data_IF_897503858856
#
_entry.id   IF_897503858856
#
_cell.length_a   1.000
_cell.length_b   1.000
_cell.length_c   1.000
_cell.angle_alpha   90.00
_cell.angle_beta   90.00
_cell.angle_gamma   90.00
#
_symmetry.space_group_name_H-M   'P 1'
#
loop_
_entity.id
_entity.type
_entity.pdbx_description
1 polymer ?
#
# COMPACT_ATOMS: atom_id res chain seq x y z
N UNK A 1 34.11 -24.13 42.26
CA UNK A 1 32.90 -22.84 41.70
C UNK A 1 33.25 -21.56 41.68
N UNK A 2 33.46 -20.91 42.51
CA UNK A 2 33.85 -19.21 42.25
C UNK A 2 34.24 -18.92 41.28
N UNK A 3 35.35 -19.75 40.78
CA UNK A 3 36.37 -19.03 40.11
C UNK A 3 35.48 -19.25 38.35
N UNK A 4 34.77 -20.61 38.18
CA UNK A 4 33.81 -19.99 37.04
C UNK A 4 33.02 -19.52 36.80
N UNK A 5 31.82 -19.48 37.97
CA UNK A 5 31.10 -17.58 37.84
C UNK A 5 31.77 -16.12 38.04
N UNK A 6 33.01 -16.20 38.16
CA UNK A 6 33.74 -14.42 37.69
C UNK A 6 34.35 -15.01 36.48
N UNK A 7 34.86 -15.83 35.53
CA UNK A 7 34.98 -15.66 34.41
C UNK A 7 33.98 -15.93 33.28
N UNK A 8 32.81 -16.16 33.56
CA UNK A 8 31.65 -16.17 33.21
C UNK A 8 31.14 -14.43 33.11
N UNK A 9 31.29 -13.51 34.46
CA UNK A 9 30.53 -12.64 34.29
C UNK A 9 31.89 -11.66 33.83
N UNK A 10 33.30 -11.65 33.95
CA UNK A 10 34.10 -10.76 33.00
C UNK A 10 33.95 -11.49 31.43
N UNK A 11 33.46 -12.39 31.20
CA UNK A 11 33.55 -12.38 29.51
C UNK A 11 32.22 -11.83 29.50
N UNK A 12 30.78 -11.70 30.03
CA UNK A 12 30.01 -10.51 29.59
C UNK A 12 29.88 -9.50 29.72
N UNK A 13 31.12 -8.75 30.99
CA UNK A 13 31.21 -7.78 30.55
C UNK A 13 31.94 -7.26 29.38
N UNK A 14 33.14 -8.06 28.74
CA UNK A 14 33.74 -7.33 27.72
C UNK A 14 32.86 -7.69 26.65
N UNK A 15 32.01 -8.47 26.14
CA UNK A 15 31.12 -8.46 25.26
C UNK A 15 30.07 -7.41 25.64
N UNK A 16 29.88 -6.48 26.44
CA UNK A 16 29.39 -5.79 26.48
C UNK A 16 29.99 -4.29 26.44
N UNK A 17 31.50 -4.56 26.75
CA UNK A 17 32.18 -3.20 26.38
C UNK A 17 32.55 -3.12 24.78
N UNK A 18 32.90 -4.64 23.84
CA UNK A 18 33.17 -4.50 22.60
C UNK A 18 31.85 -4.33 21.71
N UNK A 19 30.33 -4.66 22.32
CA UNK A 19 29.04 -4.26 21.69
C UNK A 19 29.13 -2.58 21.89
N UNK A 20 29.56 -1.52 22.54
CA UNK A 20 29.26 -0.39 22.37
C UNK A 20 30.23 0.25 21.17
N UNK A 21 31.67 -0.30 20.86
CA UNK A 21 32.47 0.01 20.43
C UNK A 21 31.91 -0.20 18.95
N UNK A 22 31.44 -1.54 18.75
CA UNK A 22 30.94 -1.69 17.31
C UNK A 22 29.84 -1.41 16.83
N UNK A 23 28.66 -1.44 17.76
CA UNK A 23 27.53 -0.13 17.77
C UNK A 23 27.48 0.83 18.60
N UNK A 24 27.76 1.93 17.94
CA UNK A 24 27.74 2.69 18.58
C UNK A 24 26.26 3.33 18.31
N UNK A 25 25.05 2.52 18.36
CA UNK A 25 23.86 3.26 18.29
C UNK A 25 22.75 3.32 19.98
N UNK A 26 22.45 3.94 20.08
CA UNK A 26 22.17 4.47 21.23
C UNK A 26 20.25 3.87 20.61
N UNK A 27 20.19 2.57 22.04
CA UNK A 27 19.05 2.27 21.90
C UNK A 27 17.74 3.44 21.65
N UNK A 28 17.13 3.08 19.84
CA UNK A 28 15.82 3.70 19.75
C UNK A 28 15.55 4.63 18.68
N UNK A 29 16.88 4.85 18.15
CA UNK A 29 16.57 5.84 16.57
C UNK A 29 16.85 4.96 15.15
N UNK A 30 17.41 3.69 15.25
CA UNK A 30 18.35 3.45 13.92
C UNK A 30 17.07 2.36 13.16
N UNK A 31 16.43 1.69 13.99
CA UNK A 31 15.56 0.65 13.86
C UNK A 31 14.22 1.01 13.03
N UNK A 32 14.38 2.47 14.03
CA UNK A 32 12.73 3.11 13.58
C UNK A 32 12.26 4.21 12.45
N UNK A 33 13.50 4.89 12.18
CA UNK A 33 13.94 5.51 10.73
C UNK A 33 14.09 4.62 9.67
N UNK A 34 14.25 3.20 9.45
CA UNK A 34 14.12 2.34 8.68
C UNK A 34 12.83 1.63 8.65
N UNK A 35 12.39 1.99 10.06
CA UNK A 35 10.78 1.46 9.88
C UNK A 35 9.95 2.70 9.46
N UNK A 36 10.47 4.01 9.48
CA UNK A 36 10.05 5.06 9.12
C UNK A 36 10.29 5.63 7.69
N UNK A 37 10.60 5.44 7.12
CA UNK A 37 10.75 5.42 5.78
C UNK A 37 9.34 5.27 4.94
N UNK A 38 8.31 5.90 5.93
CA UNK A 38 6.98 6.74 4.86
C UNK A 38 7.36 6.25 3.22
N UNK A 39 6.91 4.66 2.79
CA UNK A 39 7.32 5.01 1.30
C UNK A 39 6.07 6.06 0.95
N UNK A 40 6.44 6.78 -0.11
CA UNK A 40 6.31 8.04 -0.42
C UNK A 40 5.17 7.28 -1.37
N UNK A 41 3.60 7.70 -0.83
CA UNK A 41 2.26 7.95 -1.24
C UNK A 41 1.82 7.69 -3.19
N UNK A 42 1.86 6.91 -3.47
CA UNK A 42 1.79 7.00 -4.63
C UNK A 42 0.30 7.77 -5.28
N UNK A 43 0.06 8.49 -6.32
CA UNK A 43 -1.21 9.03 -6.61
C UNK A 43 -1.37 8.42 -7.97
N UNK A 44 -2.48 8.57 -8.24
CA UNK A 44 -3.05 8.13 -9.41
C UNK A 44 -2.75 8.70 -10.79
N UNK A 45 -2.58 10.29 -10.41
CA UNK A 45 -1.47 10.82 -11.59
C UNK A 45 -0.31 10.22 -12.71
N UNK A 46 -0.69 10.34 -14.27
CA UNK A 46 0.48 10.08 -14.58
C UNK A 46 0.36 10.96 -15.98
N UNK A 47 1.72 11.19 -16.42
CA UNK A 47 1.79 11.90 -17.78
C UNK A 47 2.28 11.21 -19.04
N UNK A 48 0.93 10.89 -19.60
CA UNK A 48 1.67 9.73 -20.50
C UNK A 48 2.64 9.64 -21.44
N UNK A 49 2.67 11.11 -21.60
CA UNK A 49 3.75 10.80 -22.77
C UNK A 49 5.08 11.14 -22.48
N UNK A 50 5.25 10.40 -21.16
CA UNK A 50 6.61 10.29 -20.80
C UNK A 50 6.24 8.62 -20.28
N UNK A 51 5.52 7.96 -20.71
CA UNK A 51 5.36 6.17 -21.05
C UNK A 51 5.48 5.54 -22.21
N UNK A 52 6.49 5.02 -22.20
CA UNK A 52 7.21 4.18 -23.54
C UNK A 52 6.75 2.45 -23.90
N UNK A 53 6.38 2.30 -24.70
CA UNK A 53 6.19 0.88 -24.61
C UNK A 53 5.53 -0.35 -24.25
N UNK A 54 4.34 0.31 -23.62
CA UNK A 54 3.47 0.19 -22.73
C UNK A 54 2.02 -0.48 -23.13
N UNK A 55 1.64 0.09 -24.64
CA UNK A 55 0.69 0.06 -25.19
C UNK A 55 0.32 -1.01 -24.78
N UNK A 56 0.73 -2.51 -25.42
CA UNK A 56 0.47 -3.67 -25.72
C UNK A 56 -0.47 -4.09 -23.99
N UNK A 57 0.42 -4.46 -23.03
CA UNK A 57 0.12 -4.21 -21.39
C UNK A 57 -1.43 -3.73 -21.24
N UNK A 58 -1.17 -2.37 -21.20
CA UNK A 58 -2.20 -1.39 -21.31
C UNK A 58 -3.70 -1.97 -21.65
N UNK A 59 -3.52 -2.70 -23.22
CA UNK A 59 -4.43 -2.60 -23.75
C UNK A 59 -5.13 -4.03 -23.47
N UNK A 60 -3.85 -5.13 -22.84
CA UNK A 60 -4.51 -6.46 -22.18
C UNK A 60 -5.08 -6.05 -20.62
N UNK A 61 -4.61 -5.00 -20.02
CA UNK A 61 -4.77 -5.00 -18.61
C UNK A 61 -6.77 -4.54 -18.51
N UNK A 62 -6.57 -3.58 -19.95
CA UNK A 62 -7.78 -2.87 -20.17
C UNK A 62 -8.96 -3.96 -20.45
N UNK A 63 -8.46 -4.53 -21.46
CA UNK A 63 -9.48 -5.69 -22.11
C UNK A 63 -10.01 -6.38 -20.62
N UNK A 64 -9.01 -7.09 -19.90
CA UNK A 64 -9.91 -7.79 -18.17
C UNK A 64 -10.60 -7.25 -17.91
N UNK A 65 -10.43 -5.89 -17.05
CA UNK A 65 -11.03 -4.96 -16.50
C UNK A 65 -12.46 -4.68 -17.27
N UNK A 66 -12.59 -4.44 -18.24
CA UNK A 66 -13.87 -4.14 -18.97
C UNK A 66 -14.48 -5.57 -20.13
N UNK A 67 -14.41 -6.74 -19.57
CA UNK A 67 -14.57 -8.07 -19.92
C UNK A 67 -14.92 -8.96 -18.63
N UNK A 68 -15.59 -7.76 -17.48
CA UNK A 68 -15.73 -8.36 -15.87
C UNK A 68 -17.34 -8.81 -15.97
N UNK A 69 -17.77 -10.52 -16.26
CA UNK A 69 -19.00 -10.56 -16.14
C UNK A 69 -20.09 -10.04 -15.30
N UNK A 70 -20.71 -9.79 -15.60
CA UNK A 70 -21.70 -9.07 -14.53
C UNK A 70 -22.38 -10.20 -13.60
N UNK A 71 -21.93 -11.66 -14.12
CA UNK A 71 -22.11 -12.68 -12.97
C UNK A 71 -21.42 -12.90 -12.05
N UNK A 72 -20.57 -12.30 -11.91
CA UNK A 72 -19.24 -12.03 -10.43
C UNK A 72 -19.46 -10.58 -9.90
N UNK A 73 -19.92 -10.37 -8.69
CA UNK A 73 -20.11 -9.36 -7.72
C UNK A 73 -18.94 -8.95 -7.96
N UNK A 74 -17.45 -9.18 -7.86
CA UNK A 74 -16.49 -8.57 -7.73
C UNK A 74 -15.11 -9.67 -8.41
N UNK A 75 -13.96 -8.15 -9.40
CA UNK A 75 -13.22 -9.15 -9.94
C UNK A 75 -12.05 -8.73 -9.69
N UNK A 76 -11.21 -9.47 -9.21
CA UNK A 76 -9.34 -9.18 -8.62
C UNK A 76 -8.85 -9.73 -9.94
N UNK A 77 -7.73 -8.32 -10.12
CA UNK A 77 -6.81 -8.78 -10.94
C UNK A 77 -5.47 -8.34 -10.30
N UNK A 78 -4.60 -8.69 -9.98
CA UNK A 78 -3.33 -8.92 -9.54
C UNK A 78 -2.01 -8.69 -10.44
N UNK A 79 -1.63 -7.54 -9.82
CA UNK A 79 -0.50 -6.73 -10.64
C UNK A 79 0.95 -6.94 -9.95
N UNK A 80 2.07 -8.37 -10.28
CA UNK A 80 2.79 -9.05 -10.14
C UNK A 80 4.55 -8.66 -10.32
N UNK A 81 5.18 -8.39 -9.95
CA UNK A 81 6.81 -8.05 -10.77
C UNK A 81 7.80 -7.41 -10.09
N UNK A 82 9.04 -7.50 -10.65
CA UNK A 82 10.25 -6.84 -9.63
C UNK A 82 10.21 -5.47 -9.23
N UNK A 83 10.64 -5.10 -8.36
CA UNK A 83 10.35 -3.77 -8.27
C UNK A 83 11.25 -2.74 -9.18
N UNK A 84 10.61 -1.65 -9.15
CA UNK A 84 11.12 -0.88 -10.30
C UNK A 84 10.70 -0.91 -11.73
N UNK A 85 9.93 -2.08 -12.17
CA UNK A 85 9.59 -1.84 -13.16
C UNK A 85 8.28 -1.17 -13.94
N UNK A 86 7.75 -0.57 -12.94
CA UNK A 86 6.56 -0.06 -13.67
C UNK A 86 5.65 -0.52 -13.24
N UNK A 87 5.00 -1.12 -12.88
CA UNK A 87 3.64 -1.74 -11.97
C UNK A 87 2.46 -0.73 -11.74
N UNK A 88 2.96 0.14 -10.93
CA UNK A 88 1.89 1.24 -10.51
C UNK A 88 1.86 2.47 -11.73
N UNK A 89 3.12 2.72 -12.91
CA UNK A 89 3.01 3.71 -14.02
C UNK A 89 1.69 2.60 -14.84
N UNK A 90 1.89 1.37 -15.08
CA UNK A 90 1.05 0.95 -15.98
C UNK A 90 -0.94 0.64 -15.37
N UNK A 91 -0.43 0.73 -14.01
CA UNK A 91 -1.74 0.71 -13.62
C UNK A 91 -2.40 2.19 -13.36
N UNK A 92 -1.92 3.21 -13.35
CA UNK A 92 -1.71 4.60 -13.78
C UNK A 92 -2.33 4.40 -15.17
N UNK A 93 -1.67 4.20 -15.69
CA UNK A 93 -1.96 4.45 -17.20
C UNK A 93 -3.41 3.76 -17.71
N UNK A 94 -3.89 2.81 -17.29
CA UNK A 94 -4.68 2.13 -16.89
C UNK A 94 -6.35 2.72 -16.46
N UNK A 95 -6.09 3.25 -15.24
CA UNK A 95 -6.77 4.01 -14.30
C UNK A 95 -7.49 5.49 -15.03
N UNK A 96 -6.25 6.04 -16.19
CA UNK A 96 -6.66 6.90 -16.69
C UNK A 96 -6.84 7.00 -18.16
N UNK A 97 -7.27 5.78 -18.34
CA UNK A 97 -7.86 5.45 -19.69
C UNK A 97 -9.60 5.67 -19.90
N UNK A 98 -9.92 6.55 -21.31
CA UNK A 98 -10.92 7.52 -21.55
C UNK A 98 -12.02 6.37 -21.20
N UNK A 99 -11.99 4.97 -21.93
CA UNK A 99 -13.33 4.34 -22.10
C UNK A 99 -13.29 3.66 -20.62
N UNK A 100 -11.96 3.22 -20.04
CA UNK A 100 -12.43 2.94 -18.51
C UNK A 100 -12.39 4.10 -17.22
N UNK A 101 -12.60 5.23 -17.58
CA UNK A 101 -12.97 6.36 -16.82
C UNK A 101 -14.60 6.24 -17.34
N UNK A 102 -14.94 5.70 -18.76
CA UNK A 102 -16.36 6.40 -18.94
C UNK A 102 -17.17 5.12 -18.35
N UNK A 103 -16.37 3.83 -18.34
CA UNK A 103 -17.25 2.72 -17.97
C UNK A 103 -17.46 2.66 -16.14
N UNK A 104 -16.93 2.94 -15.68
CA UNK A 104 -16.81 2.68 -14.36
C UNK A 104 -16.83 3.87 -14.01
N UNK A 105 -18.65 3.99 -12.73
CA UNK A 105 -18.86 5.10 -12.38
C UNK A 105 -18.31 5.84 -11.06
N UNK A 106 -17.56 4.79 -10.21
CA UNK A 106 -16.50 5.58 -9.15
C UNK A 106 -15.46 4.58 -9.53
N UNK A 107 -14.37 5.87 -9.02
CA UNK A 107 -12.99 4.87 -9.32
C UNK A 107 -12.48 5.26 -7.82
N UNK A 108 -11.57 4.92 -7.30
CA UNK A 108 -11.03 4.70 -5.81
C UNK A 108 -9.20 4.07 -6.23
N UNK A 109 -8.60 5.14 -5.82
CA UNK A 109 -7.20 4.95 -5.59
C UNK A 109 -6.15 4.88 -4.35
N UNK A 110 -5.90 3.73 -3.84
CA UNK A 110 -5.62 3.56 -2.08
C UNK A 110 -4.12 3.21 -2.29
N UNK A 111 -3.46 4.00 -2.11
CA UNK A 111 -2.18 4.16 -2.11
C UNK A 111 -1.65 3.81 -0.61
N UNK A 112 -0.44 2.86 -0.16
CA UNK A 112 0.69 3.13 1.19
C UNK A 112 0.45 2.41 1.62
N UNK A 113 1.62 1.66 2.91
CA UNK A 113 1.49 0.88 3.83
C UNK A 113 0.93 0.66 4.74
N UNK A 114 -0.34 -0.29 4.73
CA UNK A 114 -0.43 -0.80 5.77
C UNK A 114 0.24 -1.58 6.89
N UNK A 115 0.16 -1.40 8.51
CA UNK A 115 1.37 -1.88 9.30
C UNK A 115 0.69 -3.19 8.97
N UNK A 116 1.69 -4.24 8.87
CA UNK A 116 1.26 -5.64 9.41
C UNK A 116 1.30 -6.38 10.66
N UNK A 117 1.72 -5.59 11.27
CA UNK A 117 1.72 -5.79 12.72
C UNK A 117 0.83 -5.47 13.17
N UNK A 118 -0.42 -4.61 12.94
CA UNK A 118 -1.70 -4.50 13.08
C UNK A 118 -2.33 -3.97 12.38
N UNK A 119 -3.00 -4.86 11.43
CA UNK A 119 -3.91 -5.00 10.58
C UNK A 119 -5.09 -4.26 10.75
N UNK A 120 -4.45 -3.41 10.37
CA UNK A 120 -6.08 -2.32 10.71
C UNK A 120 -6.90 -1.72 9.64
N UNK A 121 -7.72 -1.76 9.45
CA UNK A 121 -8.87 -2.15 8.42
C UNK A 121 -8.98 -0.54 8.58
N UNK A 122 -9.04 0.19 9.37
CA UNK A 122 -9.88 1.58 9.28
C UNK A 122 -9.12 2.69 8.78
N UNK A 123 -7.39 2.54 8.33
CA UNK A 123 -7.37 3.37 7.73
C UNK A 123 -7.43 3.33 6.41
N UNK A 124 -7.03 1.78 5.96
CA UNK A 124 -8.34 1.19 4.37
C UNK A 124 -9.27 1.78 3.86
N UNK A 125 -10.58 1.73 4.96
CA UNK A 125 -11.70 1.99 4.21
C UNK A 125 -11.67 3.53 4.37
N UNK A 126 -10.72 4.27 5.04
CA UNK A 126 -11.09 6.10 5.12
C UNK A 126 -10.27 6.11 3.53
N UNK A 127 -9.20 5.83 3.46
CA UNK A 127 -8.84 6.06 2.26
C UNK A 127 -9.16 5.93 1.23
N UNK A 128 -10.32 4.82 1.11
CA UNK A 128 -11.26 4.54 0.10
C UNK A 128 -12.58 5.42 -0.23
N UNK A 129 -13.38 6.16 1.29
CA UNK A 129 -14.53 6.63 1.56
C UNK A 129 -13.58 7.84 0.85
N UNK A 130 -12.21 8.27 1.12
CA UNK A 130 -11.73 9.74 0.87
C UNK A 130 -11.70 9.80 -1.08
N UNK A 131 -11.08 9.13 -1.42
CA UNK A 131 -10.93 8.51 -2.44
C UNK A 131 -12.31 8.44 -3.25
N UNK A 132 -13.28 8.27 -2.94
CA UNK A 132 -14.61 8.43 -3.11
C UNK A 132 -15.52 9.07 -3.25
N UNK A 133 -15.19 10.64 -2.01
CA UNK A 133 -15.76 11.19 -2.07
C UNK A 133 -14.85 12.67 -2.37
N UNK A 134 -13.78 12.55 -2.56
CA UNK A 134 -12.77 13.71 -2.70
C UNK A 134 -12.79 14.80 -1.31
N UNK A 135 -13.29 14.10 -0.50
CA UNK A 135 -13.19 14.94 1.34
C UNK A 135 -12.47 14.09 1.94
N UNK A 136 -12.09 14.72 3.32
CA UNK A 136 -11.62 14.25 4.02
C UNK A 136 -12.74 13.57 5.22
N UNK A 137 -12.51 12.47 5.24
CA UNK A 137 -12.77 11.08 6.37
C UNK A 137 -13.16 11.51 7.88
N UNK A 138 -13.70 12.07 8.50
CA UNK A 138 -13.60 11.97 9.73
C UNK A 138 -13.33 10.40 10.71
N UNK A 139 -12.93 10.62 12.02
CA UNK A 139 -12.15 9.58 12.68
C UNK A 139 -13.17 9.02 13.00
N UNK A 140 -14.08 7.93 12.49
CA UNK A 140 -15.02 7.50 13.13
C UNK A 140 -14.60 5.82 13.26
N UNK A 141 -15.52 4.77 14.58
CA UNK A 141 -15.42 3.83 14.18
C UNK A 141 -15.88 3.06 12.99
N UNK A 142 -15.25 1.95 13.01
CA UNK A 142 -15.20 1.12 11.96
C UNK A 142 -17.00 0.25 10.99
N UNK A 143 -17.80 0.25 12.15
CA UNK A 143 -18.87 0.34 11.90
C UNK A 143 -19.77 1.17 10.92
N UNK A 144 -19.67 2.79 11.51
CA UNK A 144 -19.45 3.96 10.75
C UNK A 144 -19.11 4.05 9.61
N UNK A 145 -17.36 3.38 9.50
CA UNK A 145 -16.89 3.57 8.37
C UNK A 145 -17.59 2.64 7.40
N UNK A 146 -17.40 1.40 7.46
CA UNK A 146 -18.33 0.74 6.38
C UNK A 146 -19.31 0.76 5.74
N UNK A 147 -20.49 1.50 7.14
CA UNK A 147 -21.67 1.79 6.44
C UNK A 147 -21.28 3.17 5.63
N UNK A 148 -20.71 4.02 5.81
CA UNK A 148 -20.58 4.93 4.91
C UNK A 148 -19.52 4.56 3.66
N UNK A 149 -18.85 3.74 3.36
CA UNK A 149 -18.18 3.10 2.36
C UNK A 149 -19.50 2.24 1.55
N UNK A 150 -20.42 1.76 2.28
CA UNK A 150 -21.09 0.68 1.47
C UNK A 150 -22.76 1.96 0.57
N UNK A 151 -22.54 2.76 1.05
CA UNK A 151 -23.73 3.99 0.62
C UNK A 151 -22.69 4.91 -0.50
N UNK A 152 -21.17 4.80 -0.89
CA UNK A 152 -20.71 5.15 -1.95
C UNK A 152 -20.40 4.13 -2.95
N UNK A 153 -20.76 3.12 -2.54
CA UNK A 153 -20.36 2.13 -3.89
C UNK A 153 -21.78 1.74 -4.03
N UNK A 154 -22.60 1.84 -3.84
CA UNK A 154 -23.96 0.99 -3.94
C UNK A 154 -24.71 1.42 -5.26
N UNK A 155 -25.00 0.50 -5.63
CA UNK A 155 -25.61 0.37 -7.06
C UNK A 155 -24.57 0.92 -8.26
N UNK A 156 -23.27 1.26 -7.90
CA UNK A 156 -22.27 1.64 -8.60
C UNK A 156 -21.38 0.77 -9.00
N UNK A 157 -20.73 0.64 -10.86
CA UNK A 157 -19.84 0.04 -10.97
C UNK A 157 -18.74 0.64 -10.62
N UNK A 158 -17.85 0.02 -10.02
CA UNK A 158 -16.49 0.71 -9.40
C UNK A 158 -15.35 -0.15 -9.80
N UNK A 159 -13.91 1.09 -9.80
CA UNK A 159 -12.80 0.73 -10.14
C UNK A 159 -11.87 0.59 -8.68
N UNK A 160 -11.36 -0.29 -8.46
CA UNK A 160 -10.44 -0.07 -7.09
C UNK A 160 -8.91 -0.35 -7.11
N UNK A 161 -8.44 0.46 -7.16
CA UNK A 161 -6.52 0.25 -7.69
C UNK A 161 -6.28 0.23 -5.95
N UNK A 162 -5.20 -0.47 -5.54
CA UNK A 162 -4.31 -1.35 -4.05
C UNK A 162 -3.00 -0.92 -4.30
N UNK A 163 -2.51 -0.11 -4.59
CA UNK A 163 -0.83 0.29 -4.82
C UNK A 163 -0.03 0.39 -3.84
N UNK A 164 1.00 -0.08 -3.83
CA UNK A 164 2.36 -0.24 -2.60
C UNK A 164 1.88 -1.12 -1.49
N UNK A 165 0.57 -2.27 -1.10
CA UNK A 165 0.38 -2.61 -0.36
C UNK A 165 1.22 -3.43 0.35
#
# INVERSE_FOLDING_TARGET
>A
MAYLLKDARDRLDDMASDRSKFYPVEQGVDLLVIRNKEREQTYSYVFEPNVVGRDADKKEIKKMIMETRNEVNVSVIAMTGIGGIGKTTLAQLVYNDAEVERYFQLKMWVSGWVSLIAFDMDPIVRKMIESATHRKCENFELEVLQTLLRKEIEGKRYLLVFDDM
#
